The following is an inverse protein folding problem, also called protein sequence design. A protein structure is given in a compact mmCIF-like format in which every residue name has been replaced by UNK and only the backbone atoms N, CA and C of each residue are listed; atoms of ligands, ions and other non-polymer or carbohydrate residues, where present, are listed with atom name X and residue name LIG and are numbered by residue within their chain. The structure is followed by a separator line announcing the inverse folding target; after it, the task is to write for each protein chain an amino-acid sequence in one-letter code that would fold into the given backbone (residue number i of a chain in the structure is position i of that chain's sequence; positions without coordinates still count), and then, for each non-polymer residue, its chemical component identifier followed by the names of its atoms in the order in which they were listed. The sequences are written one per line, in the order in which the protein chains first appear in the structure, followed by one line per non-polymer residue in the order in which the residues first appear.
data_IF_288485655307
#
_entry.id   IF_288485655307
#
_cell.length_a   1.000
_cell.length_b   1.000
_cell.length_c   1.000
_cell.angle_alpha   90.00
_cell.angle_beta   90.00
_cell.angle_gamma   90.00
#
_symmetry.space_group_name_H-M   'P 1'
#
loop_
_entity.id
_entity.type
_entity.pdbx_description
1 polymer ?
#
# COMPACT_ATOMS: atom_id res chain seq x y z
N UNK A 1 7.81 27.24 22.04
CA UNK A 1 8.40 26.68 23.06
C UNK A 1 9.14 25.60 22.87
N UNK A 2 10.52 25.50 22.77
CA UNK A 2 11.47 24.46 22.88
C UNK A 2 11.64 23.64 23.80
N UNK A 3 10.51 22.30 24.17
CA UNK A 3 10.96 21.77 25.27
C UNK A 3 12.19 20.77 25.19
N UNK A 4 12.98 21.39 25.78
CA UNK A 4 14.49 21.42 26.41
C UNK A 4 14.95 19.94 26.87
N UNK A 5 14.74 18.88 26.26
CA UNK A 5 14.67 17.44 26.67
C UNK A 5 16.43 17.61 27.51
N UNK A 6 17.37 17.77 27.25
CA UNK A 6 18.41 17.93 27.93
C UNK A 6 19.38 16.42 27.24
N UNK A 7 19.98 16.30 28.80
CA UNK A 7 20.66 14.63 28.40
C UNK A 7 19.52 13.64 27.96
N UNK A 8 18.76 13.76 27.78
CA UNK A 8 17.40 12.91 27.29
C UNK A 8 17.14 12.86 25.84
N UNK A 9 17.15 14.16 25.07
CA UNK A 9 17.38 14.26 23.96
C UNK A 9 17.21 13.20 22.96
N UNK A 10 18.69 12.64 23.38
CA UNK A 10 18.99 11.76 22.55
C UNK A 10 18.22 10.28 22.58
N UNK A 11 18.57 10.34 24.12
CA UNK A 11 17.77 8.98 24.11
C UNK A 11 16.16 9.10 24.12
N UNK A 12 15.46 9.73 23.78
CA UNK A 12 14.39 9.60 23.25
C UNK A 12 14.02 9.63 21.70
N UNK A 13 15.26 10.72 21.36
CA UNK A 13 15.68 9.92 19.42
C UNK A 13 15.92 8.32 19.55
N UNK A 14 16.61 7.96 19.98
CA UNK A 14 16.91 6.50 19.76
C UNK A 14 15.59 5.56 20.31
N UNK A 15 15.03 5.81 21.35
CA UNK A 15 14.18 5.01 21.31
C UNK A 15 12.74 5.25 20.55
N UNK A 16 12.53 6.16 19.68
CA UNK A 16 11.47 6.93 19.36
C UNK A 16 12.05 6.05 17.55
N UNK A 17 13.22 6.24 17.18
CA UNK A 17 13.62 5.32 16.12
C UNK A 17 14.00 3.85 15.91
N UNK A 18 13.79 3.17 17.07
CA UNK A 18 14.08 1.56 18.02
C UNK A 18 12.12 1.56 17.55
N UNK A 19 10.96 2.29 18.21
CA UNK A 19 10.01 1.86 18.17
C UNK A 19 9.56 1.96 16.57
N UNK A 20 9.59 3.45 15.42
CA UNK A 20 9.24 2.80 14.59
C UNK A 20 10.06 1.75 13.89
N UNK A 21 11.35 1.43 13.89
CA UNK A 21 11.78 0.20 13.15
C UNK A 21 10.95 -0.99 14.19
N UNK A 22 10.82 -1.23 15.03
CA UNK A 22 10.27 -2.51 15.52
C UNK A 22 9.04 -2.46 14.83
N UNK A 23 8.09 -1.34 14.70
CA UNK A 23 6.67 -1.41 14.34
C UNK A 23 7.45 -1.57 12.90
N UNK A 24 7.64 -0.99 11.96
CA UNK A 24 7.95 -1.64 10.84
C UNK A 24 8.14 -2.57 10.73
N UNK A 25 9.07 -2.98 11.66
CA UNK A 25 9.44 -5.17 11.40
C UNK A 25 8.45 -5.46 11.61
N UNK A 26 7.55 -5.26 12.79
CA UNK A 26 6.02 -5.81 13.22
C UNK A 26 5.14 -5.87 12.20
N UNK A 27 4.67 -4.97 11.07
CA UNK A 27 4.21 -4.81 10.59
C UNK A 27 4.60 -5.60 8.94
N UNK A 28 6.02 -5.80 8.76
CA UNK A 28 6.34 -6.70 8.02
C UNK A 28 6.05 -8.23 8.22
N UNK A 29 5.77 -8.29 9.66
CA UNK A 29 5.92 -10.06 9.76
C UNK A 29 4.39 -10.38 10.51
N UNK A 30 3.47 -9.14 10.76
CA UNK A 30 2.17 -9.54 10.28
C UNK A 30 1.59 -9.83 8.83
N UNK A 31 0.89 -11.74 9.47
CA UNK A 31 0.62 -12.15 8.40
C UNK A 31 0.15 -11.28 7.15
N UNK A 32 0.17 -11.33 5.64
CA UNK A 32 -0.20 -10.57 4.28
C UNK A 32 -1.61 -10.38 4.89
N UNK A 33 -1.76 -8.99 5.33
CA UNK A 33 -3.17 -8.25 5.87
C UNK A 33 -4.26 -8.75 4.19
N UNK A 34 -5.43 -8.92 4.80
CA UNK A 34 -6.35 -8.88 3.59
C UNK A 34 -6.59 -7.98 2.56
N UNK A 35 -5.59 -6.85 3.20
CA UNK A 35 -5.95 -5.62 2.29
C UNK A 35 -4.39 -5.46 1.39
N UNK A 36 -3.56 -5.90 2.23
CA UNK A 36 -2.39 -6.34 0.68
C UNK A 36 -2.85 -6.53 -0.73
N UNK A 37 -2.33 -6.02 -1.29
CA UNK A 37 -2.30 -6.00 -2.47
C UNK A 37 -2.01 -7.58 -3.42
N UNK A 38 -2.74 -8.54 -3.69
CA UNK A 38 -2.26 -9.78 -4.32
C UNK A 38 -0.81 -9.84 -4.87
N UNK A 39 -0.22 -10.85 -5.05
CA UNK A 39 1.22 -11.21 -5.35
C UNK A 39 1.58 -10.97 -6.82
N UNK A 40 0.27 -11.44 -7.67
CA UNK A 40 0.49 -11.45 -9.05
C UNK A 40 0.20 -9.88 -9.41
N UNK A 41 -0.27 -9.15 -8.60
CA UNK A 41 -0.52 -7.66 -9.14
C UNK A 41 0.78 -6.46 -8.73
N UNK A 42 1.50 -7.25 -7.38
CA UNK A 42 2.70 -6.37 -7.32
C UNK A 42 3.48 -7.33 -7.27
N UNK A 43 4.43 -6.91 -8.69
CA UNK A 43 5.66 -7.42 -8.85
C UNK A 43 6.60 -7.07 -7.64
N UNK A 44 7.56 -8.35 -7.61
CA UNK A 44 8.90 -7.65 -6.62
C UNK A 44 9.53 -6.87 -6.75
N UNK A 45 9.55 -5.94 -8.01
CA UNK A 45 10.29 -4.82 -8.18
C UNK A 45 9.22 -3.38 -7.99
N UNK A 46 8.13 -3.99 -7.64
CA UNK A 46 7.47 -2.80 -7.15
C UNK A 46 8.34 -2.07 -5.92
N UNK A 47 8.38 -3.08 -4.60
CA UNK A 47 8.79 -2.94 -3.62
C UNK A 47 10.31 -2.10 -3.87
N UNK A 48 11.42 -2.50 -4.73
CA UNK A 48 12.32 -1.78 -5.01
C UNK A 48 12.03 -0.73 -5.57
N UNK A 49 11.38 -0.12 -6.07
CA UNK A 49 10.95 0.85 -6.52
C UNK A 49 10.78 1.98 -5.50
N UNK A 50 9.57 1.65 -4.68
CA UNK A 50 9.24 2.45 -3.52
C UNK A 50 10.04 2.66 -2.60
N UNK A 51 11.36 1.85 -1.69
CA UNK A 51 12.68 1.53 -1.41
C UNK A 51 13.30 2.30 -1.59
N UNK A 52 13.24 2.49 -3.49
CA UNK A 52 14.54 3.31 -4.42
C UNK A 52 13.74 4.93 -3.89
N UNK A 53 12.83 5.20 -3.85
CA UNK A 53 12.05 6.39 -3.93
C UNK A 53 11.88 7.09 -2.50
N UNK A 54 11.74 6.18 -1.54
CA UNK A 54 11.96 6.19 -0.12
C UNK A 54 13.37 7.11 0.36
N UNK A 55 14.35 6.21 -0.41
CA UNK A 55 15.80 6.20 -0.03
C UNK A 55 15.87 7.65 0.07
N UNK A 56 15.62 8.15 -1.60
CA UNK A 56 16.07 9.58 -2.31
C UNK A 56 15.37 10.34 -1.23
N UNK A 57 13.94 10.57 -1.28
CA UNK A 57 13.34 11.41 -0.40
C UNK A 57 13.91 11.50 0.96
N UNK A 58 14.39 10.41 1.90
CA UNK A 58 15.19 10.58 3.16
C UNK A 58 16.36 11.13 3.19
N UNK A 59 17.33 10.54 2.23
CA UNK A 59 18.31 11.19 1.60
C UNK A 59 18.46 12.98 1.79
N UNK A 60 17.51 12.95 1.17
CA UNK A 60 17.46 14.67 0.74
C UNK A 60 17.23 15.53 1.92
N UNK A 61 16.12 14.97 3.07
CA UNK A 61 15.78 15.25 4.28
C UNK A 61 16.95 15.61 5.14
N UNK A 62 17.55 14.24 4.98
CA UNK A 62 18.87 14.44 5.85
C UNK A 62 19.75 15.22 5.36
N UNK A 63 20.09 16.27 4.44
CA UNK A 63 21.06 16.83 3.85
C UNK A 63 20.71 18.11 3.99
N UNK A 64 19.37 18.22 3.66
CA UNK A 64 19.29 19.54 4.07
C UNK A 64 18.51 20.15 5.79
N UNK A 65 18.63 19.00 6.23
CA UNK A 65 18.19 18.95 7.95
C UNK A 65 18.65 20.55 8.71
N UNK A 66 19.76 21.06 8.08
CA UNK A 66 20.62 22.22 8.85
C UNK A 66 19.74 23.41 8.61
N UNK A 67 19.63 23.24 7.17
CA UNK A 67 19.10 24.69 6.32
C UNK A 67 17.36 24.36 7.05
N UNK A 68 16.81 23.64 7.00
CA UNK A 68 15.41 23.32 7.67
C UNK A 68 15.04 23.12 8.89
N UNK A 69 14.44 24.60 9.16
CA UNK A 69 13.92 24.07 10.95
C UNK A 69 13.05 22.92 11.08
N UNK A 70 12.60 23.12 13.12
CA UNK A 70 11.88 21.82 12.72
C UNK A 70 10.68 21.77 12.76
N UNK A 71 9.59 23.32 13.16
CA UNK A 71 8.50 23.37 12.27
C UNK A 71 8.24 22.94 11.04
N UNK A 72 9.15 23.15 9.82
CA UNK A 72 9.03 22.52 8.64
C UNK A 72 8.95 21.57 8.52
N UNK A 73 10.04 20.73 9.24
CA UNK A 73 10.26 18.76 9.22
C UNK A 73 8.99 18.44 9.73
N UNK A 74 8.49 18.95 10.90
CA UNK A 74 6.79 18.29 11.33
C UNK A 74 5.83 18.61 10.68
N UNK A 75 5.91 19.52 10.10
CA UNK A 75 4.85 19.90 8.71
C UNK A 75 5.08 18.74 7.50
N UNK A 76 6.70 18.46 7.13
CA UNK A 76 6.72 17.79 5.89
C UNK A 76 6.09 16.64 6.60
N UNK A 77 6.39 15.90 7.92
CA UNK A 77 6.23 14.83 8.67
C UNK A 77 4.39 14.36 8.66
N UNK A 78 4.07 15.53 9.07
CA UNK A 78 2.48 15.70 8.89
C UNK A 78 1.95 15.29 7.27
N UNK A 79 2.64 16.32 6.37
CA UNK A 79 1.84 16.06 5.40
C UNK A 79 1.83 14.73 4.99
N UNK A 80 2.92 13.71 4.62
CA UNK A 80 3.11 13.13 4.22
C UNK A 80 2.69 11.57 5.38
N UNK A 81 2.38 11.88 6.46
CA UNK A 81 1.67 11.21 7.62
C UNK A 81 -0.11 11.14 6.69
N UNK A 82 -0.80 12.09 6.24
CA UNK A 82 -1.77 12.60 6.36
C UNK A 82 -1.84 11.91 4.20
N UNK A 83 -0.83 12.06 3.76
CA UNK A 83 -1.00 11.01 2.63
C UNK A 83 -0.64 9.20 2.65
N UNK A 84 0.39 8.95 3.59
CA UNK A 84 -0.02 8.17 3.96
C UNK A 84 -1.13 6.99 4.47
N UNK A 85 -2.12 8.00 5.23
CA UNK A 85 -3.60 7.31 5.55
C UNK A 85 -4.23 7.42 4.15
N UNK A 86 -4.27 8.33 3.59
CA UNK A 86 -5.10 8.24 2.01
C UNK A 86 -4.42 7.37 1.07
N UNK A 87 -3.53 7.14 1.26
CA UNK A 87 -2.87 5.72 0.30
C UNK A 87 -3.34 4.85 0.57
N UNK A 88 -3.43 4.26 2.48
CA UNK A 88 -3.55 3.27 3.20
C UNK A 88 -5.12 2.72 3.09
N UNK A 89 -6.08 4.54 2.80
CA UNK A 89 -7.54 4.45 2.56
C UNK A 89 -7.74 3.55 1.43
N UNK A 90 -7.27 4.34 -0.09
CA UNK A 90 -7.25 4.11 -1.32
C UNK A 90 -6.71 2.44 -1.87
N UNK A 91 -5.87 2.34 -1.00
CA UNK A 91 -5.54 0.94 -1.20
C UNK A 91 -6.14 -0.29 -0.46
N UNK A 92 -6.48 0.05 0.40
CA UNK A 92 -7.80 -0.84 1.40
C UNK A 92 -8.94 -0.96 0.43
N UNK A 93 -9.63 0.14 -0.08
CA UNK A 93 -11.17 0.22 -0.77
C UNK A 93 -10.26 -0.78 -1.93
N UNK A 94 -9.74 -0.34 -2.94
CA UNK A 94 -8.85 -0.71 -4.05
C UNK A 94 -9.23 -2.40 -3.72
N UNK A 95 -7.76 -3.03 -2.91
CA UNK A 95 -7.62 -4.09 -2.89
C UNK A 95 -9.14 -5.18 -2.34
N UNK A 96 -9.56 -4.33 -1.18
CA UNK A 96 -11.00 -5.26 -0.40
C UNK A 96 -12.04 -4.76 -2.07
N UNK A 97 -12.37 -3.61 -2.86
CA UNK A 97 -13.57 -3.95 -3.81
C UNK A 97 -13.44 -4.85 -4.75
N UNK A 98 -11.85 -5.03 -5.36
CA UNK A 98 -11.98 -5.81 -6.81
C UNK A 98 -11.22 -6.88 -6.63
N UNK A 99 -10.70 -7.37 -5.28
CA UNK A 99 -10.09 -8.79 -5.09
C UNK A 99 -11.48 -9.81 -5.18
N UNK A 100 -11.32 -10.88 -5.87
CA UNK A 100 -11.87 -11.75 -6.30
C UNK A 100 -10.60 -13.29 -5.87
N UNK A 101 -11.23 -14.37 -5.33
CA UNK A 101 -10.72 -15.22 -4.87
C UNK A 101 -10.66 -16.83 -5.69
N UNK A 102 -10.09 -17.23 -6.20
CA UNK A 102 -10.11 -18.85 -6.93
C UNK A 102 -8.71 -19.65 -6.46
N UNK A 103 -9.09 -21.05 -6.46
CA UNK A 103 -8.02 -22.08 -6.15
C UNK A 103 -7.20 -22.31 -6.95
N UNK A 104 -6.16 -22.68 -6.35
CA UNK A 104 -4.95 -22.26 -7.18
C UNK A 104 -4.75 -23.74 -7.78
N UNK A 105 -5.72 -24.45 -7.95
CA UNK A 105 -5.54 -26.19 -8.18
C UNK A 105 -7.11 -26.67 -7.88
N UNK A 106 -7.72 -27.37 -9.21
CA UNK A 106 -8.58 -27.97 -8.93
C UNK A 106 -8.67 -28.59 -7.77
N UNK A 107 -7.88 -29.40 -7.48
CA UNK A 107 -7.38 -30.12 -6.00
C UNK A 107 -8.27 -29.83 -4.77
N UNK A 108 -8.66 -30.93 -4.54
CA UNK A 108 -9.55 -30.71 -3.51
C UNK A 108 -8.85 -30.19 -2.08
N UNK A 109 -8.66 -29.01 -1.55
CA UNK A 109 -7.98 -28.37 0.14
C UNK A 109 -6.78 -27.63 -1.12
N UNK A 110 -6.91 -27.39 -2.21
CA UNK A 110 -5.83 -26.28 -3.21
C UNK A 110 -5.59 -24.83 -2.23
N UNK A 111 -4.78 -24.00 -1.81
CA UNK A 111 -4.83 -22.85 -1.42
C UNK A 111 -5.40 -21.56 -2.17
N UNK A 112 -6.77 -21.28 -1.55
CA UNK A 112 -7.09 -20.30 -2.31
C UNK A 112 -5.97 -18.90 -2.68
N UNK A 113 -5.86 -18.39 -3.74
CA UNK A 113 -5.37 -17.80 -4.29
C UNK A 113 -6.19 -16.12 -4.93
N UNK A 114 -5.76 -15.03 -4.43
CA UNK A 114 -6.47 -13.45 -4.70
C UNK A 114 -5.89 -13.15 -5.85
N UNK A 115 -6.57 -12.44 -6.81
CA UNK A 115 -6.86 -11.82 -7.94
C UNK A 115 -7.83 -10.34 -8.39
N UNK A 116 -6.53 -9.48 -8.48
CA UNK A 116 -7.52 -8.36 -8.78
C UNK A 116 -8.54 -8.30 -10.35
N UNK A 117 -9.78 -7.97 -10.20
CA UNK A 117 -10.17 -7.75 -11.52
C UNK A 117 -10.47 -6.67 -11.71
N UNK A 118 -11.92 -6.00 -12.34
CA UNK A 118 -12.10 -4.67 -12.69
C UNK A 118 -12.96 -3.85 -12.56
N UNK A 119 -13.35 -2.82 -12.57
CA UNK A 119 -14.52 -1.67 -12.65
C UNK A 119 -15.68 -2.21 -13.42
N UNK A 120 -14.98 -2.42 -14.46
CA UNK A 120 -16.20 -2.67 -15.61
C UNK A 120 -16.20 -3.76 -16.27
N UNK A 121 -17.71 -4.58 -16.30
CA UNK A 121 -17.31 -5.85 -17.15
C UNK A 121 -17.18 -5.88 -18.57
N UNK A 122 -17.09 -6.81 -19.00
CA UNK A 122 -17.52 -7.24 -20.29
C UNK A 122 -18.67 -7.15 -20.94
N UNK A 123 -19.37 -6.62 -22.34
CA UNK A 123 -20.70 -6.69 -22.57
C UNK A 123 -21.38 -8.09 -21.76
N UNK A 124 -20.87 -9.15 -22.63
CA UNK A 124 -21.48 -10.28 -22.51
C UNK A 124 -21.30 -10.96 -21.32
N UNK A 125 -20.41 -10.40 -20.51
CA UNK A 125 -20.67 -10.73 -18.81
C UNK A 125 -21.57 -9.93 -17.91
N UNK A 126 -21.85 -8.38 -18.57
CA UNK A 126 -22.90 -7.67 -18.11
C UNK A 126 -24.33 -8.35 -18.54
N UNK A 127 -24.46 -8.83 -19.70
CA UNK A 127 -25.95 -9.45 -20.12
C UNK A 127 -26.28 -10.53 -19.22
N UNK A 128 -24.99 -11.20 -19.33
CA UNK A 128 -25.19 -12.48 -18.23
C UNK A 128 -25.46 -12.02 -16.91
N UNK A 129 -25.37 -10.79 -16.41
CA UNK A 129 -25.30 -10.50 -14.89
C UNK A 129 -26.70 -9.87 -14.46
N UNK A 130 -26.83 -8.71 -15.62
CA UNK A 130 -28.34 -8.49 -15.75
C UNK A 130 -28.93 -10.10 -15.46
N UNK A 131 -29.52 -11.11 -16.81
CA UNK A 131 -30.22 -11.93 -17.09
C UNK A 131 -30.53 -13.02 -16.13
N UNK A 132 -29.51 -13.09 -15.10
CA UNK A 132 -29.59 -14.52 -14.47
C UNK A 132 -29.02 -13.69 -12.83
N UNK A 133 -29.36 -12.42 -12.53
CA UNK A 133 -28.78 -11.89 -11.56
C UNK A 133 -27.45 -12.26 -10.66
N UNK A 134 -26.64 -12.68 -11.26
CA UNK A 134 -24.86 -13.09 -10.77
C UNK A 134 -24.50 -11.87 -10.41
N UNK A 135 -24.03 -12.31 -9.43
CA UNK A 135 -22.60 -11.52 -8.22
C UNK A 135 -21.63 -11.78 -9.49
N UNK A 136 -20.57 -10.78 -9.06
CA UNK A 136 -19.08 -10.35 -10.05
C UNK A 136 -18.03 -11.57 -9.40
N UNK A 137 -18.18 -12.32 -8.96
CA UNK A 137 -17.69 -13.20 -8.34
C UNK A 137 -18.20 -14.81 -8.85
N UNK A 138 -19.46 -14.81 -8.67
CA UNK A 138 -20.19 -16.31 -9.68
C UNK A 138 -20.04 -16.28 -10.84
N UNK A 139 -19.97 -14.92 -11.56
CA UNK A 139 -19.36 -14.40 -13.27
C UNK A 139 -17.83 -14.73 -13.27
N UNK A 140 -17.22 -14.91 -12.04
CA UNK A 140 -15.84 -15.26 -12.61
C UNK A 140 -14.94 -16.37 -12.24
N UNK A 141 -16.50 -17.23 -11.54
CA UNK A 141 -16.11 -18.56 -11.32
C UNK A 141 -16.67 -19.31 -12.20
N UNK A 142 -17.73 -19.11 -12.95
CA UNK A 142 -18.58 -19.64 -14.29
C UNK A 142 -17.77 -18.87 -15.43
N UNK A 143 -16.64 -18.35 -15.33
CA UNK A 143 -15.84 -18.31 -16.54
C UNK A 143 -14.49 -18.83 -16.30
N UNK A 144 -14.74 -19.72 -15.67
CA UNK A 144 -13.41 -20.75 -15.00
C UNK A 144 -12.04 -19.89 -14.73
N UNK A 145 -12.55 -18.73 -13.70
CA UNK A 145 -11.76 -17.99 -13.61
C UNK A 145 -10.21 -17.15 -14.79
N UNK A 146 -11.00 -16.98 -15.96
CA UNK A 146 -10.43 -15.98 -16.83
C UNK A 146 -11.00 -14.76 -16.51
N UNK A 147 -10.32 -13.68 -16.06
CA UNK A 147 -10.36 -12.42 -15.84
C UNK A 147 -10.71 -11.47 -17.38
N UNK A 148 -10.01 -11.98 -18.31
CA UNK A 148 -10.64 -11.09 -19.77
C UNK A 148 -11.77 -11.63 -20.20
N UNK A 149 -12.58 -13.00 -19.85
CA UNK A 149 -13.82 -12.87 -20.16
C UNK A 149 -15.15 -12.21 -19.28
N UNK A 150 -14.39 -11.54 -18.12
CA UNK A 150 -16.15 -11.23 -16.80
C UNK A 150 -15.66 -9.52 -16.95
N UNK A 151 -14.07 -8.94 -17.32
CA UNK A 151 -13.67 -7.98 -17.33
C UNK A 151 -13.01 -7.30 -18.10
N UNK A 152 -13.34 -5.94 -18.25
CA UNK A 152 -12.59 -5.59 -19.59
C UNK A 152 -11.15 -5.28 -19.61
N UNK A 153 -10.06 -5.80 -20.33
CA UNK A 153 -8.56 -5.17 -19.90
C UNK A 153 -8.47 -3.67 -19.96
N UNK A 154 -8.58 -2.72 -19.73
CA UNK A 154 -8.68 -1.57 -19.77
C UNK A 154 -9.04 -0.98 -18.14
N UNK A 155 -10.01 -1.90 -17.81
CA UNK A 155 -10.56 -1.41 -16.49
C UNK A 155 -9.61 -2.55 -15.55
N UNK A 156 -9.45 -3.54 -15.70
CA UNK A 156 -8.51 -4.67 -15.50
C UNK A 156 -6.99 -3.76 -14.63
N UNK A 157 -6.50 -2.90 -15.83
CA UNK A 157 -4.97 -2.09 -15.71
C UNK A 157 -5.38 -1.14 -14.91
N UNK A 158 -6.52 -0.53 -15.01
CA UNK A 158 -6.58 0.80 -13.94
C UNK A 158 -6.42 0.31 -12.25
N UNK A 159 -7.52 -0.55 -12.43
CA UNK A 159 -7.63 -0.98 -10.86
C UNK A 159 -5.98 -1.34 -10.44
N UNK A 160 -5.12 -2.52 -11.26
CA UNK A 160 -4.09 -2.99 -11.12
C UNK A 160 -2.95 -1.96 -10.71
N UNK A 161 -3.34 -0.68 -11.97
CA UNK A 161 -2.17 0.52 -11.68
C UNK A 161 -2.58 1.37 -10.28
N UNK A 162 -3.87 1.64 -9.84
CA UNK A 162 -4.25 2.03 -8.96
C UNK A 162 -3.73 1.43 -7.59
N UNK A 163 -4.13 -0.20 -7.69
CA UNK A 163 -3.52 -0.45 -6.53
C UNK A 163 -1.93 -0.69 -6.16
N UNK A 164 -1.23 -1.16 -7.40
CA UNK A 164 -0.07 -0.76 -7.33
C UNK A 164 0.93 0.49 -7.13
N UNK A 165 0.35 1.51 -7.53
CA UNK A 165 0.98 3.33 -7.05
C UNK A 165 0.70 3.38 -5.58
N UNK A 166 -0.74 3.40 -5.24
CA UNK A 166 -1.34 3.62 -3.59
C UNK A 166 -0.27 2.72 -2.90
N UNK A 167 0.19 0.91 -3.18
CA UNK A 167 1.04 0.70 -2.52
C UNK A 167 2.29 1.27 -2.18
N UNK A 168 3.32 1.74 -3.59
CA UNK A 168 4.33 2.16 -3.82
C UNK A 168 4.05 3.44 -2.35
N UNK A 169 2.74 4.48 -2.86
CA UNK A 169 2.83 5.86 -2.26
C UNK A 169 2.76 5.64 -0.67
N UNK A 170 2.07 4.26 -0.79
CA UNK A 170 1.70 4.42 0.94
C UNK A 170 3.38 3.62 1.90
N UNK A 171 4.18 3.05 1.11
CA UNK A 171 5.36 2.87 1.57
C UNK A 171 6.29 4.03 1.59
N UNK A 172 6.34 5.09 0.83
CA UNK A 172 7.28 5.63 0.83
C UNK A 172 6.72 7.09 1.17
N UNK A 173 5.39 7.15 1.38
CA UNK A 173 5.27 8.37 2.26
C UNK A 173 4.95 7.76 3.74
N UNK A 174 4.84 7.06 3.95
CA UNK A 174 5.10 6.02 5.30
C UNK A 174 6.01 6.22 5.81
N UNK A 175 7.17 5.86 5.38
CA UNK A 175 8.62 5.62 5.63
C UNK A 175 9.05 7.53 5.47
N UNK A 176 8.90 8.40 4.45
CA UNK A 176 9.16 9.97 4.87
C UNK A 176 8.64 10.33 5.91
N UNK A 177 7.30 10.53 6.22
CA UNK A 177 6.81 10.73 7.34
C UNK A 177 7.32 10.44 9.08
N UNK A 178 7.83 8.78 9.04
CA UNK A 178 8.75 8.86 10.20
C UNK A 178 10.28 9.03 10.31
N UNK A 179 10.87 9.23 9.26
CA UNK A 179 12.21 9.76 8.97
C UNK A 179 12.05 11.45 9.19
N UNK A 180 11.00 11.70 8.72
CA UNK A 180 10.96 13.52 8.88
C UNK A 180 10.90 13.88 10.27
N UNK A 181 10.22 13.20 11.27
CA UNK A 181 10.22 12.96 12.53
C UNK A 181 11.04 12.66 13.36
N UNK A 182 11.82 11.80 13.31
CA UNK A 182 13.08 11.35 13.47
C UNK A 182 13.79 11.96 13.32
N UNK A 183 14.27 12.54 12.43
CA UNK A 183 15.31 13.83 12.30
C UNK A 183 15.14 14.90 12.37
N UNK A 184 13.61 15.82 12.71
CA UNK A 184 13.25 16.66 12.97
C UNK A 184 13.99 16.68 14.79
N UNK A 185 13.28 15.03 15.89
CA UNK A 185 13.68 15.40 16.71
C UNK A 185 14.93 15.32 17.12
N UNK A 186 15.85 15.15 16.15
CA UNK A 186 17.65 14.73 16.47
C UNK A 186 18.12 16.28 16.21
N UNK A 187 17.69 17.42 15.54
CA UNK A 187 18.07 18.58 15.65
C UNK A 187 17.54 19.26 16.96
#
# INVERSE_FOLDING_TARGET
MSADYGQLKDIVGAATSLMAAASAIGVTWLRRAKWMPPEESVPGGTLRVAGLVSAVAIGILFLERQKIGLETMLLIGALAGLFTIMSLTISIYTNTRYSFVYPESSKRGAPLKRTLGGHKLTAEAQHISEERRMEPQALFVNAAYDKNLVWTQSSQALVQTASVLGFIALQASGSIALSAIAIGLSI
#
